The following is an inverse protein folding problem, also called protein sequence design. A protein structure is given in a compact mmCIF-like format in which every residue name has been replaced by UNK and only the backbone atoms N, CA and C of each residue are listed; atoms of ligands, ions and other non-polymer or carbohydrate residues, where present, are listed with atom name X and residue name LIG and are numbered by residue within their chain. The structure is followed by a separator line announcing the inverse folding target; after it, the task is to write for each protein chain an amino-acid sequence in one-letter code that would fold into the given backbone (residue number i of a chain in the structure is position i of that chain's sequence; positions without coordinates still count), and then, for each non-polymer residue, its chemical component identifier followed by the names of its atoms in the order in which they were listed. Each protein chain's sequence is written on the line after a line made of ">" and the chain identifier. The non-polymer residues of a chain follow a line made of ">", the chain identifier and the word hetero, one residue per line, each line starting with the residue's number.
data_IF_096372739116
#
_entry.id   IF_096372739116
#
_cell.length_a   1.000
_cell.length_b   1.000
_cell.length_c   1.000
_cell.angle_alpha   90.00
_cell.angle_beta   90.00
_cell.angle_gamma   90.00
#
_symmetry.space_group_name_H-M   'P 1'
#
loop_
_entity.id
_entity.type
_entity.pdbx_description
1 polymer ?
#
# COMPACT_ATOMS: atom_id res chain seq x y z
N UNK A 1 57.65 12.78 27.97
CA UNK A 1 56.33 12.97 27.59
C UNK A 1 56.18 13.25 26.34
N UNK A 2 55.53 11.42 25.71
CA UNK A 2 54.75 11.46 24.28
C UNK A 2 53.28 11.95 25.24
N UNK A 3 52.39 12.61 23.60
CA UNK A 3 51.26 12.03 23.87
C UNK A 3 50.60 12.48 22.56
N UNK A 4 49.97 11.36 21.74
CA UNK A 4 49.43 11.39 20.90
C UNK A 4 48.10 11.78 20.31
N UNK A 5 48.04 12.18 18.60
CA UNK A 5 46.55 12.51 18.17
C UNK A 5 45.72 11.82 18.40
N UNK A 6 44.47 12.10 18.93
CA UNK A 6 43.34 11.73 19.08
C UNK A 6 42.22 12.32 18.04
N UNK A 7 41.82 11.71 17.37
CA UNK A 7 40.71 11.79 16.13
C UNK A 7 39.61 12.10 16.36
N UNK A 8 38.97 13.51 16.83
CA UNK A 8 37.34 13.12 17.47
C UNK A 8 36.41 12.81 16.59
N UNK A 9 35.58 11.76 16.89
CA UNK A 9 34.44 11.35 16.41
C UNK A 9 33.03 11.97 17.28
N UNK A 10 32.52 12.87 16.97
CA UNK A 10 31.24 13.65 17.54
C UNK A 10 30.03 12.30 17.19
N UNK A 11 29.95 11.31 17.80
CA UNK A 11 28.72 10.88 18.55
C UNK A 11 27.94 11.37 19.40
N UNK A 12 26.87 12.11 18.45
CA UNK A 12 25.69 13.15 19.31
C UNK A 12 24.75 11.88 19.88
N UNK A 13 24.84 11.74 20.91
CA UNK A 13 24.05 10.55 22.23
C UNK A 13 23.69 11.61 22.39
N UNK A 14 22.11 12.24 21.96
CA UNK A 14 20.90 12.98 23.28
C UNK A 14 20.43 12.03 23.87
N UNK A 15 21.10 12.15 25.27
CA UNK A 15 20.75 11.33 26.64
C UNK A 15 19.84 12.43 27.15
N UNK A 16 18.39 11.94 27.03
CA UNK A 16 17.17 12.85 27.91
C UNK A 16 16.89 11.99 29.03
N UNK A 17 17.64 12.77 30.52
CA UNK A 17 16.63 11.84 31.88
C UNK A 17 15.67 12.28 32.16
N UNK A 18 15.21 11.01 31.73
CA UNK A 18 14.01 11.26 32.77
C UNK A 18 13.52 9.78 32.18
N UNK A 19 13.00 8.69 33.31
CA UNK A 19 12.48 7.49 33.54
C UNK A 19 11.20 7.57 32.88
N UNK A 20 11.37 6.64 31.43
CA UNK A 20 10.16 5.76 30.98
C UNK A 20 11.32 5.47 29.92
N UNK A 21 11.56 4.07 29.72
CA UNK A 21 11.86 3.14 28.59
C UNK A 21 11.93 4.26 26.80
N UNK A 22 12.71 4.99 26.82
CA UNK A 22 12.75 5.17 25.44
C UNK A 22 13.61 4.98 24.75
N UNK A 23 13.91 4.26 23.66
CA UNK A 23 15.06 3.90 22.69
C UNK A 23 15.90 5.25 22.44
N UNK A 24 17.16 5.33 22.73
CA UNK A 24 18.07 6.35 22.42
C UNK A 24 17.90 6.79 21.14
N UNK A 25 17.77 7.60 20.51
CA UNK A 25 17.61 8.30 18.95
C UNK A 25 18.70 8.11 18.57
N UNK A 26 19.05 7.31 17.44
CA UNK A 26 20.27 7.22 17.15
C UNK A 26 20.18 7.70 15.73
N UNK A 27 21.41 8.18 15.36
CA UNK A 27 20.96 8.58 13.90
C UNK A 27 22.23 7.60 12.95
N UNK A 28 21.26 6.60 12.41
CA UNK A 28 22.14 5.81 11.24
C UNK A 28 22.34 6.40 10.11
N UNK A 29 24.08 6.16 9.89
CA UNK A 29 24.49 5.80 8.79
C UNK A 29 24.25 4.46 7.72
N UNK A 30 24.55 4.65 6.42
CA UNK A 30 23.85 3.93 5.61
C UNK A 30 24.83 2.17 5.76
N UNK A 31 25.84 2.39 6.51
CA UNK A 31 26.73 1.13 6.46
C UNK A 31 26.42 0.39 7.79
N UNK A 32 25.23 1.22 8.66
CA UNK A 32 25.15 0.83 9.93
C UNK A 32 23.98 -0.17 10.02
N UNK A 33 22.67 0.17 9.01
CA UNK A 33 21.59 -0.60 8.50
C UNK A 33 21.53 -1.86 9.55
N UNK A 34 22.27 -2.73 8.56
CA UNK A 34 22.09 -4.17 8.44
C UNK A 34 21.95 -4.64 10.43
N UNK A 35 22.96 -3.90 10.91
CA UNK A 35 23.07 -4.04 12.53
C UNK A 35 21.78 -3.59 12.95
N UNK A 36 20.99 -2.64 12.89
CA UNK A 36 19.95 -2.08 13.33
C UNK A 36 19.01 -2.70 12.90
N UNK A 37 18.53 -3.31 11.92
CA UNK A 37 17.15 -3.86 11.20
C UNK A 37 17.13 -5.36 12.16
N UNK A 38 18.16 -5.90 12.38
CA UNK A 38 18.23 -7.11 13.54
C UNK A 38 17.81 -6.77 15.02
N UNK A 39 18.50 -5.60 15.42
CA UNK A 39 18.32 -5.20 17.08
C UNK A 39 17.29 -4.43 17.33
N UNK A 40 17.18 -3.15 16.60
CA UNK A 40 16.06 -2.18 16.64
C UNK A 40 14.52 -1.98 15.92
N UNK A 41 13.24 -2.11 16.18
CA UNK A 41 11.95 -1.67 15.39
C UNK A 41 12.23 -0.64 14.87
N UNK A 42 12.45 0.58 15.04
CA UNK A 42 12.48 2.00 14.82
C UNK A 42 13.96 2.79 14.89
N UNK A 43 14.28 3.16 13.80
CA UNK A 43 15.76 3.73 13.92
C UNK A 43 15.57 5.26 12.81
N UNK A 44 15.91 5.79 12.73
CA UNK A 44 16.06 7.46 11.93
C UNK A 44 16.98 7.18 10.90
N UNK A 45 16.95 7.45 10.03
CA UNK A 45 17.93 7.34 9.01
C UNK A 45 18.58 8.92 9.07
N UNK A 46 19.76 9.25 8.60
CA UNK A 46 20.58 10.41 8.81
C UNK A 46 20.56 11.34 7.18
N UNK A 47 19.89 10.36 6.54
CA UNK A 47 19.86 9.94 5.02
C UNK A 47 18.41 9.92 4.14
N UNK A 48 18.10 10.64 3.09
CA UNK A 48 17.24 10.32 2.08
C UNK A 48 17.02 8.58 1.63
N UNK A 49 16.12 7.42 2.59
CA UNK A 49 16.70 6.90 1.40
C UNK A 49 15.94 6.46 -0.30
N UNK A 50 15.19 7.77 -0.90
CA UNK A 50 14.46 7.72 -2.13
C UNK A 50 15.30 8.93 -2.84
N UNK A 51 16.75 8.94 -2.05
CA UNK A 51 17.28 10.17 -2.87
C UNK A 51 17.97 9.58 -4.37
N UNK A 52 18.24 8.51 -4.34
CA UNK A 52 18.66 7.79 -5.46
C UNK A 52 17.37 7.69 -6.55
N UNK A 53 16.40 7.80 -6.52
CA UNK A 53 15.84 8.42 -7.64
C UNK A 53 15.50 9.46 -8.30
N UNK A 54 16.29 9.46 -9.88
CA UNK A 54 16.69 10.40 -10.24
C UNK A 54 15.49 10.33 -11.09
N UNK A 55 14.71 11.07 -11.41
CA UNK A 55 13.46 12.01 -11.44
C UNK A 55 13.64 13.18 -12.89
N UNK A 56 15.50 13.50 -13.01
CA UNK A 56 15.94 14.68 -13.94
C UNK A 56 15.76 14.22 -15.37
N UNK A 57 15.56 13.16 -15.53
CA UNK A 57 15.21 12.27 -17.13
C UNK A 57 13.71 13.03 -17.79
N UNK A 58 12.90 13.14 -16.43
CA UNK A 58 11.76 13.09 -17.48
C UNK A 58 11.30 14.45 -17.97
N UNK A 59 11.20 14.60 -19.53
CA UNK A 59 10.80 15.39 -20.02
C UNK A 59 9.42 15.71 -19.91
N UNK A 60 8.70 16.04 -18.52
CA UNK A 60 6.90 15.83 -18.36
C UNK A 60 6.78 17.55 -19.59
N UNK A 61 5.93 17.04 -20.77
CA UNK A 61 5.63 17.86 -21.61
C UNK A 61 4.43 17.31 -21.51
N UNK A 62 2.84 18.07 -21.28
CA UNK A 62 2.08 18.25 -20.76
C UNK A 62 1.29 18.16 -19.64
N UNK A 63 -0.35 18.65 -19.18
CA UNK A 63 -0.76 18.95 -18.54
C UNK A 63 -1.53 17.78 -17.67
N UNK A 64 -0.63 16.39 -17.61
CA UNK A 64 -1.38 15.65 -17.19
C UNK A 64 -0.31 15.31 -15.96
N UNK A 65 -0.66 14.16 -15.08
CA UNK A 65 -0.01 13.42 -13.95
C UNK A 65 0.58 12.47 -13.81
N UNK A 66 1.43 11.99 -14.02
CA UNK A 66 2.53 10.58 -13.99
C UNK A 66 3.12 9.81 -12.78
N UNK A 67 2.80 8.61 -12.53
CA UNK A 67 3.09 8.27 -11.48
C UNK A 67 4.78 7.68 -11.79
N UNK A 68 5.56 8.09 -10.82
CA UNK A 68 7.01 7.57 -11.36
C UNK A 68 7.79 6.80 -11.06
N UNK A 69 7.08 6.50 -9.23
CA UNK A 69 7.48 5.70 -8.58
C UNK A 69 6.16 4.78 -7.33
N UNK A 70 6.70 3.78 -7.24
CA UNK A 70 5.79 3.22 -6.47
C UNK A 70 5.87 2.01 -5.39
N UNK A 71 5.66 2.25 -4.30
CA UNK A 71 6.32 1.49 -3.08
C UNK A 71 5.36 1.05 -2.19
N UNK A 72 5.30 -0.53 -1.66
CA UNK A 72 4.68 -0.93 -1.25
C UNK A 72 3.25 -2.03 -1.94
N UNK A 73 2.08 -2.37 -1.02
CA UNK A 73 1.16 -2.95 -1.61
C UNK A 73 0.36 -1.76 -1.77
N UNK A 74 -0.87 -1.80 -3.54
CA UNK A 74 -1.83 -1.04 -3.71
C UNK A 74 -2.77 -2.22 -3.25
N UNK A 75 -4.12 -1.34 -2.45
CA UNK A 75 -5.15 -1.89 -2.02
C UNK A 75 -5.99 -2.58 -3.25
N UNK A 76 -5.70 -1.61 -4.04
CA UNK A 76 -7.09 -1.74 -5.70
C UNK A 76 -6.17 -2.91 -6.61
N UNK A 77 -4.77 -3.44 -6.07
CA UNK A 77 -3.76 -4.29 -7.24
C UNK A 77 -3.42 -5.45 -6.67
N UNK A 78 -3.74 -5.57 -4.99
CA UNK A 78 -2.47 -5.90 -4.15
C UNK A 78 -3.47 -6.89 -3.28
N UNK A 79 -4.60 -6.29 -2.69
CA UNK A 79 -5.58 -6.96 -1.90
C UNK A 79 -7.14 -6.85 -2.06
N UNK A 80 -7.95 -7.96 -1.80
CA UNK A 80 -9.14 -8.29 -1.93
C UNK A 80 -9.91 -6.76 -2.54
N UNK A 81 -10.17 -6.91 -3.77
CA UNK A 81 -11.01 -5.26 -3.70
C UNK A 81 -12.46 -5.62 -5.02
N UNK A 82 -13.26 -5.06 -4.96
CA UNK A 82 -14.29 -4.81 -6.00
C UNK A 82 -13.98 -4.81 -7.02
N UNK A 83 -14.36 -5.54 -7.60
CA UNK A 83 -14.08 -5.36 -9.27
C UNK A 83 -14.56 -4.19 -9.70
N UNK A 84 -15.08 -2.82 -9.74
CA UNK A 84 -14.94 -1.40 -9.69
C UNK A 84 -13.81 -1.24 -9.73
N UNK A 85 -12.89 -1.43 -8.56
CA UNK A 85 -11.90 -0.79 -8.48
C UNK A 85 -10.51 -1.55 -8.44
N UNK A 86 -10.81 -2.40 -9.41
CA UNK A 86 -9.40 -2.92 -10.10
C UNK A 86 -8.54 -2.39 -10.96
N UNK A 87 -7.49 -2.15 -10.16
CA UNK A 87 -6.27 -1.35 -11.23
C UNK A 87 -5.82 -1.98 -12.52
N UNK A 88 -5.57 -3.43 -12.63
CA UNK A 88 -5.28 -4.21 -13.52
C UNK A 88 -6.47 -3.94 -14.64
N UNK A 89 -7.64 -4.03 -14.01
CA UNK A 89 -8.61 -4.09 -15.30
C UNK A 89 -9.53 -3.25 -15.15
N UNK A 90 -9.50 -1.97 -15.13
CA UNK A 90 -10.01 -0.98 -15.18
C UNK A 90 -11.59 -0.66 -16.57
N UNK A 91 -12.61 -0.02 -15.45
CA UNK A 91 -14.25 -0.36 -16.24
C UNK A 91 -14.05 0.42 -17.73
N UNK A 92 -12.99 1.25 -17.94
CA UNK A 92 -13.33 2.76 -19.07
C UNK A 92 -12.31 2.03 -19.99
N UNK A 93 -12.07 0.69 -19.66
CA UNK A 93 -10.47 0.13 -20.83
C UNK A 93 -10.84 -1.88 -20.94
N UNK A 94 -11.31 -2.19 -20.02
CA UNK A 94 -11.65 -3.42 -19.75
C UNK A 94 -13.06 -4.26 -19.84
N UNK A 95 -13.82 -5.16 -20.53
CA UNK A 95 -14.92 -5.54 -20.47
C UNK A 95 -14.78 -5.87 -18.86
N UNK A 96 -16.29 -5.64 -18.18
CA UNK A 96 -17.09 -5.72 -16.92
C UNK A 96 -16.50 -6.93 -16.84
N UNK A 97 -16.48 -8.20 -17.70
CA UNK A 97 -16.39 -9.56 -17.17
C UNK A 97 -14.86 -9.89 -17.03
N UNK A 98 -13.75 -9.19 -16.98
CA UNK A 98 -12.48 -9.13 -16.63
C UNK A 98 -12.35 -9.06 -15.35
N UNK A 99 -11.23 -9.99 -14.84
CA UNK A 99 -11.02 -10.09 -12.94
C UNK A 99 -10.05 -10.36 -13.01
N UNK A 100 -9.22 -10.04 -12.28
CA UNK A 100 -7.78 -10.40 -11.18
C UNK A 100 -7.91 -11.41 -10.21
N UNK A 101 -7.17 -12.19 -9.66
CA UNK A 101 -6.60 -12.95 -9.00
C UNK A 101 -7.54 -12.44 -7.41
N UNK A 102 -7.53 -11.39 -7.28
CA UNK A 102 -7.76 -10.23 -5.63
C UNK A 102 -9.02 -9.64 -6.43
N UNK A 103 -9.44 -10.01 -7.12
CA UNK A 103 -11.23 -9.47 -7.40
C UNK A 103 -12.64 -10.06 -6.44
N UNK A 104 -12.99 -9.55 -5.65
CA UNK A 104 -14.34 -10.16 -5.38
C UNK A 104 -15.86 -9.70 -5.97
N UNK A 105 -17.10 -10.49 -5.65
CA UNK A 105 -17.97 -10.01 -6.07
C UNK A 105 -18.57 -8.75 -5.00
N UNK A 106 -18.77 -7.78 -5.26
CA UNK A 106 -19.08 -6.56 -4.18
C UNK A 106 -20.33 -6.92 -3.86
N UNK A 107 -21.70 -7.92 -4.63
CA UNK A 107 -22.73 -8.34 -4.26
C UNK A 107 -22.65 -9.48 -3.56
N UNK A 108 -21.93 -10.48 -3.78
CA UNK A 108 -21.62 -11.57 -3.39
C UNK A 108 -21.01 -11.91 -1.81
N UNK A 109 -19.93 -10.94 -1.52
CA UNK A 109 -18.85 -10.92 -1.06
C UNK A 109 -17.80 -12.00 -1.06
N UNK A 110 -17.71 -12.74 -2.07
CA UNK A 110 -17.12 -13.39 -2.55
C UNK A 110 -16.44 -13.53 -3.84
N UNK A 111 -14.53 -14.47 -3.99
CA UNK A 111 -13.86 -13.86 -4.76
C UNK A 111 -14.43 -14.15 -6.18
N UNK A 112 -14.23 -13.61 -7.26
CA UNK A 112 -14.95 -13.51 -8.51
C UNK A 112 -14.01 -14.42 -9.15
N UNK A 113 -15.05 -15.30 -10.24
CA UNK A 113 -16.07 -14.76 -10.58
C UNK A 113 -17.16 -15.50 -9.76
N UNK A 114 -18.59 -14.77 -9.69
CA UNK A 114 -19.07 -15.62 -8.76
C UNK A 114 -20.16 -16.45 -9.66
N UNK A 115 -21.34 -17.36 -9.57
CA UNK A 115 -22.50 -17.52 -9.97
C UNK A 115 -22.89 -17.08 -11.02
N UNK A 116 -23.22 -15.57 -10.56
CA UNK A 116 -24.41 -14.00 -11.44
C UNK A 116 -23.08 -13.78 -11.89
N UNK A 117 -21.64 -14.37 -12.36
CA UNK A 117 -20.73 -13.46 -12.68
C UNK A 117 -20.91 -13.60 -14.49
N UNK A 118 -22.16 -13.62 -15.63
CA UNK A 118 -22.17 -13.66 -16.59
C UNK A 118 -23.32 -12.49 -17.61
N UNK A 119 -22.96 -12.30 -18.57
CA UNK A 119 -23.38 -10.89 -19.30
C UNK A 119 -25.28 -11.00 -19.57
N UNK A 120 -26.02 -11.08 -18.38
CA UNK A 120 -27.14 -10.91 -18.50
C UNK A 120 -27.22 -9.70 -17.65
N UNK A 121 -29.08 -9.14 -17.99
CA UNK A 121 -29.56 -7.91 -17.31
C UNK A 121 -28.85 -7.47 -16.04
N UNK A 122 -28.63 -8.14 -15.11
CA UNK A 122 -27.86 -7.74 -14.21
C UNK A 122 -26.44 -8.49 -13.68
N UNK A 123 -25.96 -8.41 -14.47
CA UNK A 123 -24.61 -8.87 -14.30
C UNK A 123 -24.00 -8.46 -12.91
N UNK A 124 -23.11 -9.59 -11.82
CA UNK A 124 -22.75 -9.28 -10.97
C UNK A 124 -21.08 -8.34 -11.09
N UNK A 125 -20.44 -8.65 -12.32
CA UNK A 125 -19.54 -7.86 -12.72
C UNK A 125 -19.72 -6.58 -12.88
N UNK A 126 -20.76 -6.00 -13.38
CA UNK A 126 -21.03 -4.77 -13.97
C UNK A 126 -21.18 -4.19 -12.08
N UNK A 127 -21.32 -5.00 -11.10
CA UNK A 127 -21.60 -4.04 -9.84
C UNK A 127 -20.56 -3.09 -8.83
N UNK A 128 -21.05 -2.14 -9.01
CA UNK A 128 -20.04 -0.87 -8.30
C UNK A 128 -20.56 -0.34 -7.03
N UNK A 129 -20.79 0.67 -6.64
CA UNK A 129 -21.12 1.44 -5.32
C UNK A 129 -22.21 2.22 -5.47
N UNK A 130 -22.87 2.23 -6.29
CA UNK A 130 -24.02 3.21 -6.76
C UNK A 130 -25.24 2.39 -5.63
N UNK A 131 -26.17 3.17 -5.39
CA UNK A 131 -27.28 3.08 -4.40
C UNK A 131 -28.40 1.75 -4.39
N UNK A 132 -28.56 1.49 -6.18
CA UNK A 132 -28.91 -0.17 -6.41
C UNK A 132 -28.51 -1.27 -6.00
N UNK A 133 -26.23 -1.22 -6.62
CA UNK A 133 -26.29 -2.39 -6.01
C UNK A 133 -25.93 -2.35 -4.53
N UNK A 134 -25.77 -1.26 -3.32
CA UNK A 134 -25.79 -0.84 -2.13
C UNK A 134 -27.11 -1.87 -1.73
N UNK A 135 -28.55 -1.77 -2.08
CA UNK A 135 -29.28 -2.72 -1.71
C UNK A 135 -29.11 -3.73 -2.18
N UNK A 136 -29.24 -4.42 -3.09
CA UNK A 136 -28.63 -5.53 -3.91
C UNK A 136 -27.73 -6.66 -3.02
N UNK A 137 -26.80 -6.02 -2.34
CA UNK A 137 -25.58 -6.36 -1.38
C UNK A 137 -26.26 -6.95 -0.09
N UNK A 138 -27.15 -5.05 0.33
CA UNK A 138 -28.00 -5.82 1.48
C UNK A 138 -28.98 -6.91 1.20
N UNK A 139 -29.88 -7.04 0.26
CA UNK A 139 -30.90 -8.01 0.04
C UNK A 139 -30.11 -9.07 -0.07
N UNK A 140 -29.10 -9.47 -0.47
CA UNK A 140 -28.19 -10.63 -0.38
C UNK A 140 -27.91 -10.98 1.16
N UNK A 141 -27.15 -10.12 1.87
CA UNK A 141 -26.78 -10.69 3.54
C UNK A 141 -27.80 -10.67 3.82
N UNK A 142 -29.10 -10.14 4.10
CA UNK A 142 -30.54 -10.36 4.55
C UNK A 142 -30.94 -11.99 4.42
N UNK A 143 -31.00 -12.14 3.16
CA UNK A 143 -31.42 -13.30 2.68
C UNK A 143 -30.34 -14.83 3.20
N UNK A 144 -29.29 -14.33 3.17
CA UNK A 144 -28.24 -15.38 3.86
C UNK A 144 -28.39 -15.56 5.73
N UNK A 145 -28.33 -14.63 5.98
CA UNK A 145 -28.86 -14.57 7.72
C UNK A 145 -29.99 -15.04 8.01
N UNK A 146 -31.45 -15.22 6.78
CA UNK A 146 -32.66 -15.85 7.08
C UNK A 146 -32.24 -17.56 6.40
N UNK A 147 -31.35 -17.84 6.06
CA UNK A 147 -31.07 -19.42 5.73
C UNK A 147 -29.91 -20.04 6.34
N UNK A 148 -29.46 -19.30 7.30
CA UNK A 148 -28.55 -20.03 8.09
C UNK A 148 -29.03 -20.83 9.64
#
# INVERSE_FOLDING_TARGET
>A
MEEEKGKSSDLVILSTKEETSVPALVCLRKEDIKRFEETEECFVLDFDPFHSLDFSKLSLDHQDVSILAEKGEVACRDYPHPRHLCVKFPFTATPHGSYCEMCYCYVCDSAAPCKYWNPSTLSHCDADSDDDWKEERNRKKFQSILAS
#
